data_IF_249371911164
#
_entry.id   IF_249371911164
#
_cell.length_a   1.000
_cell.length_b   1.000
_cell.length_c   1.000
_cell.angle_alpha   90.00
_cell.angle_beta   90.00
_cell.angle_gamma   90.00
#
_symmetry.space_group_name_H-M   'P 1'
#
loop_
_entity.id
_entity.type
_entity.pdbx_description
1 polymer ?
#
# COMPACT_ATOMS: atom_id res chain seq x y z
N UNK A 1 34.03 -25.27 -26.45
CA UNK A 1 32.39 -24.29 -26.77
C UNK A 1 31.87 -24.17 -25.07
N UNK A 2 32.45 -24.40 -24.11
CA UNK A 2 31.53 -24.52 -23.01
C UNK A 2 31.77 -23.29 -21.97
N UNK A 3 32.43 -22.19 -22.17
CA UNK A 3 32.27 -21.08 -21.63
C UNK A 3 31.65 -20.52 -21.88
N UNK A 4 30.83 -20.48 -23.54
CA UNK A 4 29.73 -19.65 -23.41
C UNK A 4 28.07 -19.84 -22.90
N UNK A 5 28.00 -20.79 -22.49
CA UNK A 5 26.93 -21.68 -21.81
C UNK A 5 26.69 -20.66 -20.71
N UNK A 6 27.71 -20.97 -19.72
CA UNK A 6 27.73 -20.69 -18.17
C UNK A 6 27.10 -19.42 -18.49
N UNK A 7 27.82 -18.49 -19.23
CA UNK A 7 27.66 -16.85 -19.11
C UNK A 7 26.31 -16.71 -19.54
N UNK A 8 25.69 -17.37 -20.47
CA UNK A 8 24.42 -17.00 -20.68
C UNK A 8 23.09 -17.72 -19.71
N UNK A 9 23.51 -18.29 -19.16
CA UNK A 9 23.12 -18.73 -18.00
C UNK A 9 22.99 -17.93 -16.67
N UNK A 10 24.24 -17.43 -16.32
CA UNK A 10 24.37 -16.81 -14.86
C UNK A 10 23.62 -15.05 -15.48
N UNK A 11 24.18 -14.79 -17.09
CA UNK A 11 23.43 -13.55 -17.20
C UNK A 11 21.48 -13.56 -17.07
N UNK A 12 21.15 -14.83 -17.40
CA UNK A 12 19.60 -15.56 -17.31
C UNK A 12 19.23 -15.33 -15.59
N UNK A 13 20.73 -15.98 -14.51
CA UNK A 13 19.11 -16.18 -13.35
C UNK A 13 19.61 -14.42 -12.81
N UNK A 14 20.77 -13.65 -13.31
CA UNK A 14 21.08 -12.16 -13.15
C UNK A 14 19.75 -11.44 -12.90
N UNK A 15 18.98 -11.69 -14.53
CA UNK A 15 17.66 -11.15 -15.12
C UNK A 15 16.28 -11.22 -14.00
N UNK A 16 16.63 -12.18 -13.49
CA UNK A 16 15.61 -13.09 -12.28
C UNK A 16 15.40 -12.92 -10.71
N UNK A 17 16.44 -11.66 -10.29
CA UNK A 17 16.60 -11.28 -9.26
C UNK A 17 15.49 -10.00 -9.25
N UNK A 18 14.20 -10.36 -8.45
CA UNK A 18 13.22 -9.13 -7.99
C UNK A 18 14.28 -8.51 -6.79
N UNK A 19 13.72 -7.12 -7.11
CA UNK A 19 13.61 -5.88 -6.15
C UNK A 19 12.47 -6.08 -5.09
N UNK A 20 13.46 -5.72 -3.91
CA UNK A 20 12.18 -5.28 -3.33
C UNK A 20 11.58 -3.99 -2.60
N UNK A 21 11.06 -3.33 -3.12
CA UNK A 21 10.62 -1.84 -2.87
C UNK A 21 9.02 -1.65 -2.01
N UNK A 22 9.30 -0.54 -1.25
CA UNK A 22 7.83 -0.74 -0.62
C UNK A 22 6.24 -0.20 -1.22
N UNK A 23 5.30 -0.56 -0.58
CA UNK A 23 4.15 0.11 -0.98
C UNK A 23 3.75 0.84 0.23
N UNK A 24 3.24 1.85 0.07
CA UNK A 24 3.20 2.99 0.94
C UNK A 24 1.83 3.07 0.83
N UNK A 25 1.21 3.10 2.34
CA UNK A 25 -0.49 3.64 2.68
C UNK A 25 -0.09 5.19 3.16
N UNK A 26 -0.60 6.04 3.10
CA UNK A 26 -0.58 7.30 4.15
C UNK A 26 -2.38 7.51 4.40
N UNK A 27 -2.91 7.79 5.08
CA UNK A 27 -4.59 7.57 5.89
C UNK A 27 -4.39 9.02 6.54
N UNK A 28 -5.42 9.85 5.72
CA UNK A 28 -5.63 11.52 6.70
C UNK A 28 -6.67 11.81 7.36
N UNK A 29 -6.79 12.06 8.05
CA UNK A 29 -8.06 12.20 8.75
C UNK A 29 -8.32 14.13 8.33
N UNK A 30 -8.51 14.57 7.26
CA UNK A 30 -8.81 15.92 7.05
C UNK A 30 -10.20 16.72 7.38
N UNK A 31 -11.00 16.09 8.68
CA UNK A 31 -11.99 16.43 9.01
C UNK A 31 -11.97 17.05 10.29
N UNK A 32 -12.89 18.15 11.05
CA UNK A 32 -12.91 18.37 12.42
C UNK A 32 -12.71 17.51 13.23
N UNK A 33 -13.60 16.75 13.51
CA UNK A 33 -13.47 15.91 14.31
C UNK A 33 -13.05 14.54 14.14
N UNK A 34 -12.64 14.20 15.08
CA UNK A 34 -12.11 12.28 15.52
C UNK A 34 -12.72 11.31 14.28
N UNK A 35 -12.05 10.34 13.46
CA UNK A 35 -12.47 9.53 12.69
C UNK A 35 -11.93 8.27 12.94
N UNK A 36 -12.30 7.16 13.02
CA UNK A 36 -11.67 5.74 12.63
C UNK A 36 -11.71 5.07 11.22
N UNK A 37 -10.81 4.31 11.18
CA UNK A 37 -10.65 3.34 10.10
C UNK A 37 -9.56 1.79 10.76
N UNK A 38 -10.32 1.14 9.74
CA UNK A 38 -9.77 -0.19 9.63
C UNK A 38 -8.50 -0.37 8.50
N UNK A 39 -8.13 -1.37 8.47
CA UNK A 39 -7.34 -1.82 7.07
C UNK A 39 -7.27 -3.16 6.95
N UNK A 40 -8.18 -3.92 6.04
CA UNK A 40 -7.95 -4.95 5.92
C UNK A 40 -8.49 -5.80 6.88
N UNK A 41 -9.73 -5.69 7.60
CA UNK A 41 -10.51 -6.04 8.64
C UNK A 41 -8.90 -6.50 10.21
N UNK A 42 -8.52 -5.29 10.17
CA UNK A 42 -7.96 -5.27 11.06
C UNK A 42 -8.68 -4.34 12.43
N UNK A 43 -7.26 -4.27 13.02
CA UNK A 43 -7.33 -3.39 14.84
C UNK A 43 -8.40 -1.58 14.06
N UNK A 44 -9.46 -1.23 14.76
CA UNK A 44 -9.20 -0.04 14.56
C UNK A 44 -8.75 1.01 15.00
N UNK A 45 -8.49 1.99 14.36
CA UNK A 45 -7.43 2.69 14.76
C UNK A 45 -8.29 3.95 14.66
N UNK A 46 -8.22 4.85 16.01
CA UNK A 46 -8.70 6.02 15.99
C UNK A 46 -7.79 7.28 15.30
N UNK A 47 -7.76 7.99 14.41
CA UNK A 47 -7.63 9.40 13.78
C UNK A 47 -7.47 10.64 14.31
N UNK A 48 -6.74 11.24 14.98
CA UNK A 48 -7.64 12.40 15.56
C UNK A 48 -7.56 13.89 14.27
N UNK A 49 -8.17 14.66 14.30
CA UNK A 49 -7.97 15.40 13.11
C UNK A 49 -7.01 16.26 13.09
N UNK A 50 -6.82 15.96 11.98
CA UNK A 50 -5.72 16.92 10.96
C UNK A 50 -4.76 15.46 11.06
N UNK A 51 -4.65 14.57 11.65
CA UNK A 51 -3.60 13.33 11.93
C UNK A 51 -3.66 12.67 10.74
N UNK A 52 -2.23 12.34 10.27
CA UNK A 52 -2.20 11.00 9.50
C UNK A 52 -1.84 9.74 9.98
N UNK A 53 -2.06 9.07 9.59
CA UNK A 53 -1.39 7.28 10.08
C UNK A 53 -0.47 6.74 8.55
N UNK A 54 0.97 6.20 8.92
CA UNK A 54 1.08 5.67 7.65
C UNK A 54 1.11 4.24 7.79
N UNK A 55 1.20 3.23 7.08
CA UNK A 55 1.63 2.08 6.66
C UNK A 55 2.22 1.11 5.23
N UNK A 56 3.30 0.66 5.57
CA UNK A 56 3.83 0.21 4.57
C UNK A 56 3.82 -1.53 4.51
N UNK A 57 4.08 -1.99 2.76
CA UNK A 57 4.34 -3.39 2.62
C UNK A 57 5.54 -3.46 2.02
N UNK A 58 6.69 -4.55 2.46
CA UNK A 58 7.15 -5.01 1.41
C UNK A 58 6.72 -6.00 0.52
N UNK A 59 7.07 -5.10 -0.91
CA UNK A 59 6.48 -5.89 -1.91
C UNK A 59 7.62 -6.24 -2.89
N UNK A 60 7.26 -7.21 -3.99
CA UNK A 60 8.41 -7.80 -4.49
C UNK A 60 8.43 -7.04 -6.21
N UNK A 61 9.06 -6.95 -7.26
CA UNK A 61 9.07 -6.58 -8.32
C UNK A 61 10.13 -7.34 -9.26
N UNK A 62 9.92 -7.73 -10.25
CA UNK A 62 10.52 -8.71 -11.27
C UNK A 62 10.10 -8.39 -12.60
N UNK A 63 10.96 -8.48 -13.44
CA UNK A 63 10.85 -8.80 -15.44
C UNK A 63 9.26 -9.43 -15.36
N UNK A 64 8.86 -10.41 -14.64
CA UNK A 64 7.79 -10.52 -15.19
C UNK A 64 6.59 -9.83 -14.29
N UNK A 65 6.33 -9.27 -13.43
CA UNK A 65 5.69 -8.74 -12.71
C UNK A 65 5.92 -7.36 -11.65
N UNK A 66 4.99 -6.74 -11.09
CA UNK A 66 4.96 -6.29 -9.59
C UNK A 66 4.01 -6.94 -9.06
N UNK A 67 4.42 -7.28 -8.05
CA UNK A 67 3.70 -7.67 -6.95
C UNK A 67 2.80 -6.54 -6.18
N UNK A 68 1.01 -6.88 -5.92
CA UNK A 68 0.32 -5.75 -5.57
C UNK A 68 -0.53 -5.99 -4.67
N UNK A 69 -0.72 -5.03 -3.30
CA UNK A 69 -1.57 -5.46 -2.39
C UNK A 69 -2.93 -4.60 -2.38
N UNK A 70 -3.97 -5.90 -2.37
CA UNK A 70 -5.16 -5.52 -1.93
C UNK A 70 -5.04 -5.13 -0.55
N UNK A 71 -5.72 -3.39 -0.69
CA UNK A 71 -6.24 -2.68 0.76
C UNK A 71 -7.59 -2.48 0.84
N UNK A 72 -8.20 -3.05 1.52
CA UNK A 72 -9.39 -2.08 1.66
C UNK A 72 -9.74 -1.42 3.27
N UNK A 73 -10.32 -0.44 3.05
CA UNK A 73 -10.70 0.75 4.19
C UNK A 73 -11.87 1.20 4.67
N UNK A 74 -12.21 0.84 5.85
CA UNK A 74 -13.52 0.66 6.40
C UNK A 74 -13.44 1.98 7.05
N UNK A 75 -14.05 3.06 7.02
CA UNK A 75 -13.90 4.24 7.76
C UNK A 75 -15.58 4.54 8.48
N UNK A 76 -15.16 5.46 9.25
CA UNK A 76 -16.48 6.19 9.82
C UNK A 76 -16.16 7.30 11.06
N UNK A 77 -16.84 8.09 11.97
CA UNK A 77 -16.59 9.19 12.63
C UNK A 77 -17.95 10.04 12.74
N UNK A 78 -17.61 10.91 13.70
CA UNK A 78 -18.82 11.99 13.42
C UNK A 78 -19.10 12.50 12.11
N UNK A 79 -19.87 13.20 11.87
CA UNK A 79 -20.34 13.31 10.33
C UNK A 79 -19.69 12.94 9.06
N UNK A 80 -18.92 11.76 9.46
CA UNK A 80 -18.70 10.62 8.04
C UNK A 80 -19.37 9.43 8.16
N UNK A 81 -20.21 9.66 6.89
CA UNK A 81 -21.18 8.35 6.54
C UNK A 81 -20.15 7.21 6.33
N UNK A 82 -20.31 5.79 6.64
CA UNK A 82 -19.37 4.85 6.74
C UNK A 82 -19.10 4.68 5.03
N UNK A 83 -18.13 4.77 4.71
CA UNK A 83 -18.26 4.21 3.46
C UNK A 83 -16.55 3.09 3.46
N UNK A 84 -16.84 2.01 2.40
CA UNK A 84 -15.83 1.29 2.18
C UNK A 84 -15.34 1.79 0.92
N UNK A 85 -13.64 2.07 0.68
CA UNK A 85 -12.99 1.91 -0.44
C UNK A 85 -11.55 0.47 -0.21
N UNK A 86 -11.63 0.59 -2.13
CA UNK A 86 -10.49 -0.52 -2.15
C UNK A 86 -9.96 -0.38 -3.30
N UNK A 87 -8.37 -0.60 -3.14
CA UNK A 87 -7.87 -0.46 -4.21
C UNK A 87 -6.06 -0.94 -3.85
N UNK A 88 -5.59 -1.29 -4.98
CA UNK A 88 -4.36 -2.71 -4.86
C UNK A 88 -3.34 -1.10 -4.80
N UNK A 89 -1.78 -1.34 -4.22
CA UNK A 89 -0.62 -0.53 -4.38
C UNK A 89 0.38 -1.85 -4.92
N UNK A 90 1.09 -1.11 -5.40
CA UNK A 90 2.02 -1.74 -6.02
C UNK A 90 3.55 -1.48 -5.60
N UNK A 91 4.62 -2.32 -5.62
CA UNK A 91 5.79 -2.28 -5.04
C UNK A 91 6.33 -0.72 -5.68
N UNK A 92 7.06 -0.03 -4.91
CA UNK A 92 7.70 1.70 -5.11
C UNK A 92 6.37 2.43 -5.24
N UNK A 93 5.04 1.96 -4.93
CA UNK A 93 4.07 3.15 -5.18
C UNK A 93 3.79 3.53 -3.92
N UNK A 94 3.42 4.87 -3.44
CA UNK A 94 3.26 5.68 -2.34
C UNK A 94 1.40 5.95 -3.02
N UNK A 95 0.33 5.76 -1.60
CA UNK A 95 -0.81 6.35 -2.13
C UNK A 95 -1.47 6.82 -0.64
N UNK A 96 -2.37 7.86 -1.19
CA UNK A 96 -3.09 8.60 -0.13
C UNK A 96 -4.04 8.65 -0.32
N UNK A 97 -5.14 8.23 0.62
CA UNK A 97 -6.38 8.08 1.06
C UNK A 97 -7.15 9.19 2.36
N UNK A 98 -7.42 9.78 1.88
CA UNK A 98 -8.19 11.47 2.72
C UNK A 98 -9.62 10.93 3.13
N UNK A 99 -10.19 11.14 4.45
CA UNK A 99 -11.37 11.11 4.62
C UNK A 99 -11.65 12.45 5.35
N UNK A 100 -13.20 12.85 4.64
CA UNK A 100 -13.76 14.17 4.92
C UNK A 100 -14.79 13.72 5.10
N UNK A 101 -15.23 14.68 6.52
CA UNK A 101 -16.38 15.29 7.06
C UNK A 101 -16.23 16.83 7.04
N UNK A 102 -17.47 17.22 6.31
CA UNK A 102 -17.51 18.71 7.11
C UNK A 102 -19.37 17.97 7.91
N UNK A 103 -19.30 18.52 9.16
CA UNK A 103 -20.44 18.84 9.97
C UNK A 103 -21.09 20.10 9.60
#
# INVERSE_FOLDING_TARGET
>A
MEKLGIFTILLLALVLIGCTDNGELTVVNNSNDDVWFRINHGNEITLEANQDYEKSWELSSNIFGVEEKDVEIDYSGYHVFTSDIEFSIEAGESKKFKIYADG
#
